data_IF_361088563166
#
_entry.id   IF_361088563166
#
_cell.length_a   1.000
_cell.length_b   1.000
_cell.length_c   1.000
_cell.angle_alpha   90.00
_cell.angle_beta   90.00
_cell.angle_gamma   90.00
#
_symmetry.space_group_name_H-M   'P 1'
#
loop_
_entity.id
_entity.type
_entity.pdbx_description
1 polymer ?
#
# COMPACT_ATOMS: atom_id res chain seq x y z
N UNK A 1 -48.19 24.68 -34.78
CA UNK A 1 -46.85 25.22 -35.75
C UNK A 1 -45.81 25.31 -34.11
N UNK A 2 -44.97 23.98 -34.46
CA UNK A 2 -44.47 23.56 -32.90
C UNK A 2 -42.80 25.05 -32.79
N UNK A 3 -42.82 25.38 -31.71
CA UNK A 3 -41.79 25.63 -31.30
C UNK A 3 -40.90 25.03 -30.09
N UNK A 4 -39.84 23.87 -30.97
CA UNK A 4 -39.14 23.29 -30.07
C UNK A 4 -37.87 24.46 -29.25
N UNK A 5 -38.27 24.00 -28.02
CA UNK A 5 -37.05 24.84 -27.03
C UNK A 5 -35.61 24.17 -27.67
N UNK A 6 -34.51 24.86 -28.43
CA UNK A 6 -33.43 23.78 -28.19
C UNK A 6 -32.63 23.67 -27.16
N UNK A 7 -32.54 22.50 -26.57
CA UNK A 7 -32.15 22.14 -24.97
C UNK A 7 -30.59 22.19 -25.54
N UNK A 8 -30.37 23.12 -25.00
CA UNK A 8 -28.38 23.32 -24.17
C UNK A 8 -27.82 22.25 -23.55
N UNK A 9 -27.43 21.02 -24.73
CA UNK A 9 -26.58 20.14 -24.02
C UNK A 9 -25.33 20.62 -23.87
N UNK A 10 -25.90 20.72 -22.20
CA UNK A 10 -24.54 21.22 -20.99
C UNK A 10 -23.83 19.67 -21.44
N UNK A 11 -22.78 19.09 -22.01
CA UNK A 11 -21.90 18.33 -22.24
C UNK A 11 -20.46 18.80 -21.53
N UNK A 12 -21.05 18.61 -19.97
CA UNK A 12 -19.64 18.75 -18.94
C UNK A 12 -19.18 17.27 -19.59
N UNK A 13 -18.17 17.46 -20.58
CA UNK A 13 -17.03 16.76 -20.60
C UNK A 13 -16.27 17.10 -19.53
N UNK A 14 -15.74 16.38 -18.52
CA UNK A 14 -15.31 16.33 -17.38
C UNK A 14 -14.20 15.71 -17.51
N UNK A 15 -13.65 16.73 -18.03
CA UNK A 15 -11.95 16.26 -18.74
C UNK A 15 -11.24 15.73 -17.85
N UNK A 16 -10.91 14.45 -18.20
CA UNK A 16 -9.89 13.64 -17.16
C UNK A 16 -8.75 14.01 -16.70
N UNK A 17 -9.02 15.09 -17.01
CA UNK A 17 -7.40 16.11 -16.39
C UNK A 17 -7.96 16.85 -15.23
N UNK A 18 -9.27 17.13 -14.81
CA UNK A 18 -9.95 18.08 -14.04
C UNK A 18 -10.52 16.76 -12.36
N UNK A 19 -10.16 15.80 -12.83
CA UNK A 19 -10.19 14.28 -11.88
C UNK A 19 -8.86 14.22 -11.06
N UNK A 20 -7.81 15.16 -11.54
CA UNK A 20 -6.54 14.93 -10.79
C UNK A 20 -6.26 16.03 -10.17
N UNK A 21 -6.76 17.37 -10.07
CA UNK A 21 -6.50 18.61 -9.56
C UNK A 21 -6.73 18.73 -7.98
N UNK A 22 -7.78 17.85 -7.65
CA UNK A 22 -8.17 18.14 -6.13
C UNK A 22 -7.40 17.52 -5.52
N UNK A 23 -6.83 18.05 -4.27
CA UNK A 23 -6.47 17.06 -2.78
C UNK A 23 -7.53 15.83 -2.49
N UNK A 24 -7.34 14.78 -2.67
CA UNK A 24 -8.20 13.71 -2.43
C UNK A 24 -8.13 12.85 -1.25
N UNK A 25 -8.99 13.03 -0.70
CA UNK A 25 -8.78 12.47 0.87
C UNK A 25 -9.34 10.76 0.85
N UNK A 26 -8.12 9.87 1.08
CA UNK A 26 -8.95 8.41 0.92
C UNK A 26 -8.41 7.78 1.98
N UNK A 27 -9.65 6.57 2.06
CA UNK A 27 -9.61 5.68 3.02
C UNK A 27 -8.49 4.48 2.56
N UNK A 28 -7.83 3.87 3.37
CA UNK A 28 -7.65 2.63 3.01
C UNK A 28 -7.95 1.52 3.66
N UNK A 29 -7.95 0.17 3.24
CA UNK A 29 -8.62 -1.07 3.52
C UNK A 29 -7.01 -2.25 3.18
N UNK A 30 -6.51 -2.81 4.44
CA UNK A 30 -5.57 -3.74 3.80
C UNK A 30 -6.02 -5.09 4.35
N UNK A 31 -5.95 -5.96 3.14
CA UNK A 31 -6.47 -7.52 3.27
C UNK A 31 -5.22 -8.45 3.42
N UNK A 32 -5.31 -9.50 4.14
CA UNK A 32 -4.56 -9.96 4.67
C UNK A 32 -3.84 -11.08 3.58
N UNK A 33 -3.35 -10.96 2.36
CA UNK A 33 -2.60 -12.20 1.58
C UNK A 33 -1.32 -12.79 1.32
N UNK A 34 -0.97 -13.81 0.58
CA UNK A 34 0.23 -14.04 0.65
C UNK A 34 1.35 -13.38 -0.09
N UNK A 35 1.27 -12.05 -0.49
CA UNK A 35 2.06 -10.89 -0.99
C UNK A 35 2.02 -10.26 0.14
N UNK A 36 2.55 -9.84 1.81
CA UNK A 36 3.07 -8.70 1.68
C UNK A 36 3.55 -7.58 0.74
N UNK A 37 4.51 -8.22 -0.12
CA UNK A 37 5.38 -7.11 -0.48
C UNK A 37 4.90 -6.84 -1.24
N UNK A 38 3.60 -6.61 -1.98
CA UNK A 38 2.83 -6.35 -2.98
C UNK A 38 2.24 -5.40 -2.20
N UNK A 39 1.36 -5.31 -0.93
CA UNK A 39 1.02 -4.35 -0.43
C UNK A 39 1.64 -3.27 -0.02
N UNK A 40 3.23 -3.61 0.49
CA UNK A 40 4.32 -2.32 0.57
C UNK A 40 4.20 -2.08 -0.80
N UNK A 41 4.49 -2.34 -1.60
CA UNK A 41 4.82 -1.59 -3.20
C UNK A 41 3.67 -0.73 -3.38
N UNK A 42 2.48 -1.11 -2.76
CA UNK A 42 1.13 -0.20 -3.58
C UNK A 42 1.06 1.14 -2.41
N UNK A 43 1.38 0.99 -1.18
CA UNK A 43 1.54 1.52 -0.20
C UNK A 43 2.62 2.92 -0.31
N UNK A 44 3.74 2.61 -1.10
CA UNK A 44 4.89 3.10 -1.59
C UNK A 44 4.32 4.11 -2.82
N UNK A 45 4.21 3.80 -3.90
CA UNK A 45 3.25 4.29 -4.63
C UNK A 45 1.95 5.21 -4.16
N UNK A 46 1.38 4.94 -3.41
CA UNK A 46 0.55 5.48 -2.91
C UNK A 46 1.19 7.07 -2.05
N UNK A 47 2.25 7.11 -1.51
CA UNK A 47 2.75 7.94 -0.42
C UNK A 47 3.93 9.12 -1.79
N UNK A 48 4.04 8.52 -2.76
CA UNK A 48 4.79 8.82 -3.90
C UNK A 48 4.09 10.24 -4.74
N UNK A 49 2.37 9.93 -4.30
CA UNK A 49 1.38 10.70 -4.73
C UNK A 49 1.30 12.29 -4.33
N UNK A 50 1.52 13.14 -4.29
CA UNK A 50 1.56 14.36 -3.12
C UNK A 50 0.14 14.53 -2.98
N UNK A 51 -1.11 14.35 -3.89
CA UNK A 51 -2.46 15.00 -3.85
C UNK A 51 -2.82 13.89 -3.15
N UNK A 52 -2.83 13.10 -2.72
CA UNK A 52 -3.37 11.69 -1.75
C UNK A 52 -3.66 12.31 -0.83
N UNK A 53 -4.56 12.15 0.39
CA UNK A 53 -4.33 12.39 1.58
C UNK A 53 -4.67 10.98 2.30
N UNK A 54 -4.42 10.86 3.41
CA UNK A 54 -4.87 9.60 4.21
C UNK A 54 -5.20 9.87 5.23
N UNK A 55 -6.96 9.52 5.21
CA UNK A 55 -7.48 9.56 6.58
C UNK A 55 -8.01 8.32 7.48
N UNK A 56 -7.79 7.40 6.86
CA UNK A 56 -8.32 6.29 7.97
C UNK A 56 -7.62 4.48 7.15
N UNK A 57 -6.97 4.15 7.93
CA UNK A 57 -6.25 2.65 7.81
C UNK A 57 -6.82 1.29 8.35
N UNK A 58 -7.52 0.57 7.70
CA UNK A 58 -8.24 -0.30 8.64
C UNK A 58 -7.15 -1.63 8.20
N UNK A 59 -6.80 -2.73 9.13
CA UNK A 59 -6.14 -3.38 8.42
C UNK A 59 -6.31 -4.87 9.46
N UNK A 60 -5.77 -6.19 9.14
CA UNK A 60 -6.13 -7.12 10.00
C UNK A 60 -4.93 -7.91 9.29
N UNK A 61 -4.35 -9.03 10.46
CA UNK A 61 -3.51 -10.23 10.68
C UNK A 61 -1.82 -9.45 10.11
N UNK A 62 -0.94 -10.09 8.99
CA UNK A 62 0.58 -9.21 8.73
C UNK A 62 0.32 -8.08 7.81
N UNK A 63 -1.12 -7.62 7.32
CA UNK A 63 -1.06 -6.05 7.33
C UNK A 63 -1.50 -5.42 8.20
N UNK A 64 -2.09 -5.53 9.29
CA UNK A 64 -1.88 -4.70 10.58
C UNK A 64 -0.41 -4.23 10.93
N UNK A 65 0.34 -5.18 10.50
CA UNK A 65 1.52 -4.49 11.45
C UNK A 65 2.34 -3.70 10.03
N UNK A 66 1.92 -3.73 8.90
CA UNK A 66 2.32 -2.68 7.79
C UNK A 66 1.61 -1.62 8.02
N UNK A 67 0.28 -1.36 8.30
CA UNK A 67 -0.63 -0.31 8.53
C UNK A 67 0.12 0.56 9.50
N UNK A 68 0.49 -0.38 10.77
CA UNK A 68 1.16 0.28 12.02
C UNK A 68 2.09 1.11 11.44
N UNK A 69 3.09 -0.07 10.62
CA UNK A 69 4.44 0.93 10.88
C UNK A 69 4.18 2.34 9.55
N UNK A 70 3.36 1.95 8.70
CA UNK A 70 2.72 2.82 7.65
C UNK A 70 2.33 4.26 8.66
N UNK A 71 1.34 4.27 9.50
CA UNK A 71 0.67 5.50 10.53
C UNK A 71 2.12 5.79 11.26
N UNK A 72 3.16 5.07 11.68
CA UNK A 72 3.54 5.48 12.44
C UNK A 72 5.13 6.16 11.75
N UNK A 73 5.34 5.75 10.37
CA UNK A 73 6.01 6.55 9.66
C UNK A 73 5.33 7.90 9.30
N UNK A 74 4.57 7.87 9.24
CA UNK A 74 3.94 9.26 8.73
C UNK A 74 3.78 10.21 9.61
N UNK A 75 3.12 9.68 11.03
CA UNK A 75 3.42 10.61 12.16
C UNK A 75 4.58 11.13 12.15
N UNK A 76 6.33 10.53 11.87
CA UNK A 76 7.38 11.31 12.46
C UNK A 76 8.26 11.42 11.07
N UNK A 77 7.95 11.39 9.93
CA UNK A 77 8.37 12.20 9.19
C UNK A 77 7.52 12.27 7.73
N UNK A 78 6.03 12.23 7.85
CA UNK A 78 5.20 12.25 6.94
C UNK A 78 5.49 11.45 6.29
N UNK A 79 5.40 11.87 4.78
CA UNK A 79 5.79 10.79 3.29
C UNK A 79 6.71 9.97 3.39
N UNK A 80 7.96 10.85 3.46
CA UNK A 80 9.40 10.25 4.06
C UNK A 80 9.14 9.25 4.64
N UNK A 81 9.09 9.78 5.84
CA UNK A 81 8.97 8.83 7.20
C UNK A 81 8.18 8.00 7.02
N UNK A 82 7.10 7.38 6.47
CA UNK A 82 6.63 6.39 6.05
C UNK A 82 7.32 5.68 5.38
N UNK A 83 7.84 6.22 4.02
CA UNK A 83 8.50 5.01 3.03
C UNK A 83 9.68 4.34 3.72
N UNK A 84 10.81 5.24 4.33
CA UNK A 84 11.16 4.89 5.18
C UNK A 84 11.09 3.77 6.27
N UNK A 85 10.23 3.91 7.39
CA UNK A 85 9.87 2.82 8.31
C UNK A 85 9.33 1.66 7.72
N UNK A 86 8.53 1.57 6.46
CA UNK A 86 8.49 0.41 5.78
C UNK A 86 9.71 -0.24 4.99
N UNK A 87 10.32 0.60 4.36
CA UNK A 87 11.19 -0.17 3.91
C UNK A 87 12.27 -0.35 4.78
N UNK A 88 12.54 -0.14 6.03
CA UNK A 88 13.17 -1.01 7.13
C UNK A 88 12.55 -1.84 7.37
N UNK A 89 10.99 -1.90 8.03
CA UNK A 89 10.70 -3.05 8.33
C UNK A 89 10.34 -4.29 7.32
N UNK A 90 10.59 -4.38 6.17
CA UNK A 90 10.97 -5.30 4.80
C UNK A 90 12.16 -5.36 4.90
N UNK A 91 13.19 -4.84 5.35
CA UNK A 91 14.68 -5.01 5.10
C UNK A 91 14.80 -5.95 6.75
N UNK A 92 14.05 -5.68 7.51
CA UNK A 92 14.20 -6.33 8.62
C UNK A 92 13.64 -8.27 8.56
N UNK A 93 12.18 -7.90 7.92
CA UNK A 93 11.45 -9.62 7.26
C UNK A 93 12.32 -10.23 6.07
N UNK A 94 12.74 -9.55 5.41
CA UNK A 94 14.02 -10.84 4.45
C UNK A 94 15.33 -10.90 5.28
N UNK A 95 15.87 -10.10 6.34
CA UNK A 95 17.11 -10.96 7.22
C UNK A 95 16.24 -12.25 7.76
N UNK A 96 15.03 -11.82 8.47
CA UNK A 96 13.89 -13.23 9.11
C UNK A 96 14.48 -14.05 9.02
N UNK A 97 13.26 -14.20 7.39
CA UNK A 97 13.45 -15.12 5.98
C UNK A 97 14.38 -15.86 5.85
N UNK A 98 15.72 -15.09 5.66
CA UNK A 98 16.55 -15.66 5.51
C UNK A 98 17.09 -17.18 6.37
N UNK A 99 16.85 -16.16 7.79
CA UNK A 99 16.86 -17.58 9.12
C UNK A 99 15.88 -18.81 9.29
N UNK A 100 14.91 -18.64 8.54
CA UNK A 100 13.68 -19.61 8.49
C UNK A 100 14.33 -20.95 7.91
N UNK A 101 14.50 -19.98 6.75
CA UNK A 101 15.55 -21.16 5.30
C UNK A 101 16.57 -22.01 5.99
N UNK A 102 17.37 -21.43 6.90
CA UNK A 102 18.54 -21.96 7.74
C UNK A 102 18.14 -23.29 8.45
N UNK A 103 17.36 -22.96 9.22
CA UNK A 103 16.68 -24.32 10.09
C UNK A 103 16.01 -25.30 9.46
N UNK A 104 14.98 -25.18 8.33
CA UNK A 104 15.02 -26.29 7.36
C UNK A 104 16.27 -27.13 6.50
N UNK A 105 17.05 -26.20 6.10
CA UNK A 105 18.55 -26.72 5.55
C UNK A 105 18.75 -28.24 6.84
N UNK A 106 19.44 -26.97 7.98
CA UNK A 106 20.10 -28.21 8.78
C UNK A 106 18.90 -29.43 9.18
N UNK A 107 17.55 -29.44 9.29
CA UNK A 107 16.71 -30.48 9.73
C UNK A 107 16.93 -31.80 8.49
N UNK A 108 16.99 -30.89 6.95
CA UNK A 108 17.34 -31.72 6.22
C UNK A 108 18.69 -32.45 6.14
N UNK A 109 19.48 -31.63 6.32
CA UNK A 109 20.95 -32.38 6.31
C UNK A 109 20.97 -33.42 7.32
N UNK A 110 20.64 -33.63 8.60
CA UNK A 110 20.90 -34.37 9.36
C UNK A 110 19.57 -35.15 9.18
N UNK A 111 18.99 -35.44 8.78
CA UNK A 111 18.18 -36.58 7.86
C UNK A 111 18.71 -37.32 6.92
N UNK A 112 19.20 -36.68 5.98
CA UNK A 112 19.93 -37.12 4.86
C UNK A 112 21.43 -37.86 5.14
N UNK A 113 21.75 -37.06 6.58
CA UNK A 113 22.97 -38.25 7.36
C UNK A 113 22.82 -39.26 7.66
N UNK A 114 21.50 -39.63 7.83
CA UNK A 114 21.12 -40.99 8.97
C UNK A 114 20.50 -41.76 8.19
N UNK A 115 20.65 -41.96 6.46
CA UNK A 115 20.37 -42.62 5.59
C UNK A 115 21.89 -43.59 5.03
#
# INVERSE_FOLDING_TARGET
>A
MLAQSPMKTDQAAISVADLGAEDRTIDIVLANDAHGAFVWGVLDRLLDEPRCNFSEVTASGFAAMEAAVFAYGLSVGGRRGARTALANFWRRVSHASVFANDRTGLLRSVLEQSI
#
